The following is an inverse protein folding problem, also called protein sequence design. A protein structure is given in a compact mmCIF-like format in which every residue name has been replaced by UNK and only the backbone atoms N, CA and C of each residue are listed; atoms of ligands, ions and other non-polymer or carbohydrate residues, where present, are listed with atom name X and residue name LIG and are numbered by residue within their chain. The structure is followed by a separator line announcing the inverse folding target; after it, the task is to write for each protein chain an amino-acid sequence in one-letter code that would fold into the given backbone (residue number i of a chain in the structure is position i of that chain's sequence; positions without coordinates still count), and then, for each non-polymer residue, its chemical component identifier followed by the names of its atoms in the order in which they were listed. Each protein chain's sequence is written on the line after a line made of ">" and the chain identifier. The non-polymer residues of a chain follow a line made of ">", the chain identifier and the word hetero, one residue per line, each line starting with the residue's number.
data_IF_373785693413
#
_entry.id   IF_373785693413
#
_cell.length_a   1.000
_cell.length_b   1.000
_cell.length_c   1.000
_cell.angle_alpha   90.00
_cell.angle_beta   90.00
_cell.angle_gamma   90.00
#
_symmetry.space_group_name_H-M   'P 1'
#
loop_
_entity.id
_entity.type
_entity.pdbx_description
1 polymer ?
#
# COMPACT_ATOMS: atom_id res chain seq x y z
N UNK A 1 -32.42 -13.80 -10.23
CA UNK A 1 -31.06 -14.17 -9.67
C UNK A 1 -30.59 -13.02 -8.70
N UNK A 2 -30.06 -12.47 -7.61
CA UNK A 2 -29.54 -11.30 -6.94
C UNK A 2 -28.09 -10.90 -7.54
N UNK A 3 -28.14 -9.91 -8.28
CA UNK A 3 -26.55 -9.86 -8.88
C UNK A 3 -25.78 -9.24 -7.56
N UNK A 4 -24.37 -9.75 -7.01
CA UNK A 4 -24.09 -9.56 -6.40
C UNK A 4 -23.23 -8.11 -7.16
N UNK A 5 -23.54 -7.57 -6.89
CA UNK A 5 -22.58 -6.02 -7.15
C UNK A 5 -21.39 -5.98 -6.18
N UNK A 6 -20.39 -6.21 -6.56
CA UNK A 6 -18.99 -6.17 -6.47
C UNK A 6 -18.62 -5.16 -5.94
N UNK A 7 -17.99 -4.69 -4.98
CA UNK A 7 -17.80 -3.37 -4.24
C UNK A 7 -16.90 -2.88 -4.96
N UNK A 8 -17.12 -1.44 -5.61
CA UNK A 8 -16.22 -0.62 -6.45
C UNK A 8 -14.19 -0.55 -6.10
N UNK A 9 -14.38 -0.73 -5.07
CA UNK A 9 -12.31 -1.12 -4.29
C UNK A 9 -12.35 -2.05 -4.57
N UNK A 10 -12.64 -3.05 -5.14
CA UNK A 10 -12.49 -4.27 -5.75
C UNK A 10 -12.63 -4.07 -7.00
N UNK A 11 -13.18 -3.78 -7.56
CA UNK A 11 -13.39 -3.64 -9.09
C UNK A 11 -11.79 -2.74 -9.60
N UNK A 12 -11.82 -1.62 -8.59
CA UNK A 12 -10.34 -0.35 -8.85
C UNK A 12 -9.26 -1.54 -8.56
N UNK A 13 -9.20 -1.40 -7.68
CA UNK A 13 -7.94 -2.59 -7.23
C UNK A 13 -7.69 -4.03 -8.96
N UNK A 14 -8.95 -4.24 -9.22
CA UNK A 14 -8.19 -5.34 -10.36
C UNK A 14 -8.02 -4.65 -11.80
N UNK A 15 -9.09 -3.44 -11.66
CA UNK A 15 -8.74 -2.54 -13.07
C UNK A 15 -7.86 -1.66 -13.00
N UNK A 16 -6.87 -1.37 -12.32
CA UNK A 16 -6.11 -0.50 -11.79
C UNK A 16 -4.52 -1.23 -11.62
N UNK A 17 -3.46 -1.15 -12.43
CA UNK A 17 -2.66 -2.09 -12.26
C UNK A 17 -1.22 -1.60 -11.26
N UNK A 18 -1.49 0.23 -10.91
CA UNK A 18 -0.55 0.72 -9.95
C UNK A 18 -1.20 0.95 -8.74
N UNK A 19 -0.88 0.85 -7.94
CA UNK A 19 -1.32 1.04 -6.73
C UNK A 19 -0.32 1.98 -5.59
N UNK A 20 -0.63 3.29 -5.44
CA UNK A 20 0.35 4.05 -4.34
C UNK A 20 -0.42 3.98 -3.07
N UNK A 21 -0.15 3.63 -1.53
CA UNK A 21 -0.61 3.95 -0.44
C UNK A 21 0.27 5.44 0.09
N UNK A 22 -0.90 5.88 0.62
CA UNK A 22 -0.24 7.34 1.05
C UNK A 22 -0.35 7.73 2.99
N UNK A 23 0.15 7.75 3.76
CA UNK A 23 0.27 7.42 5.61
C UNK A 23 -0.80 8.89 5.54
N UNK A 24 -1.99 8.47 6.71
CA UNK A 24 -2.79 9.37 6.49
C UNK A 24 -2.41 9.75 7.73
N UNK A 25 -2.17 11.29 8.07
CA UNK A 25 -1.79 11.77 9.52
C UNK A 25 -2.74 11.57 10.71
N UNK A 26 -3.07 11.41 11.76
CA UNK A 26 -3.93 11.65 13.00
C UNK A 26 -4.82 12.74 12.92
N UNK A 27 -4.63 13.81 11.91
CA UNK A 27 -5.56 14.86 11.93
C UNK A 27 -6.32 14.80 10.85
N UNK A 28 -6.48 13.93 9.82
CA UNK A 28 -6.65 13.48 8.50
C UNK A 28 -5.73 14.74 7.33
N UNK A 29 -6.19 14.08 6.25
CA UNK A 29 -5.40 14.74 4.99
C UNK A 29 -6.27 16.13 4.56
N UNK A 30 -7.30 16.27 5.17
CA UNK A 30 -8.35 17.76 5.19
C UNK A 30 -7.73 18.44 3.78
N UNK A 31 -7.06 19.33 3.58
CA UNK A 31 -7.20 20.77 2.86
C UNK A 31 -6.12 19.97 1.32
N UNK A 32 -5.33 19.03 1.26
CA UNK A 32 -4.29 18.02 1.24
C UNK A 32 -5.05 17.02 0.00
N UNK A 33 -5.73 16.38 0.76
CA UNK A 33 -6.68 15.23 -0.13
C UNK A 33 -7.67 16.08 -1.35
N UNK A 34 -7.95 17.72 -0.82
CA UNK A 34 -8.79 17.99 -2.26
C UNK A 34 -7.79 19.02 -3.04
N UNK A 35 -6.48 19.01 -2.50
CA UNK A 35 -5.35 19.67 -3.54
C UNK A 35 -4.97 18.47 -4.38
N UNK A 36 -4.86 17.19 -3.91
CA UNK A 36 -4.32 15.79 -4.59
C UNK A 36 -5.81 15.53 -5.53
N UNK A 37 -6.75 15.94 -4.93
CA UNK A 37 -7.74 15.12 -6.27
C UNK A 37 -7.94 16.40 -7.51
N UNK A 38 -8.23 17.48 -6.97
CA UNK A 38 -7.73 18.68 -8.57
C UNK A 38 -6.42 18.21 -9.12
N UNK A 39 -5.36 18.16 -8.52
CA UNK A 39 -4.60 17.95 -9.29
C UNK A 39 -4.66 16.37 -10.28
N UNK A 40 -5.26 15.72 -10.08
CA UNK A 40 -5.14 14.50 -10.21
C UNK A 40 -6.79 14.57 -11.74
N UNK A 41 -7.24 14.85 -11.29
CA UNK A 41 -8.32 15.50 -12.22
C UNK A 41 -7.92 16.24 -13.57
N UNK A 42 -6.95 17.23 -13.11
CA UNK A 42 -6.08 18.41 -14.04
C UNK A 42 -5.53 17.75 -15.27
N UNK A 43 -3.94 16.96 -14.10
CA UNK A 43 -3.52 16.42 -14.88
C UNK A 43 -3.44 15.17 -15.30
N UNK A 44 -4.46 14.01 -14.60
CA UNK A 44 -4.30 12.80 -15.12
C UNK A 44 -5.66 12.56 -15.56
N UNK A 45 -6.48 13.17 -14.85
CA UNK A 45 -7.93 13.02 -15.86
C UNK A 45 -8.74 12.00 -14.89
N UNK A 46 -9.92 11.92 -15.50
CA UNK A 46 -10.85 11.22 -14.24
C UNK A 46 -10.81 9.66 -14.57
N UNK A 47 -10.87 9.50 -15.65
CA UNK A 47 -10.78 8.31 -16.12
C UNK A 47 -9.09 7.04 -15.62
N UNK A 48 -8.26 7.88 -16.02
CA UNK A 48 -6.99 7.27 -15.54
C UNK A 48 -6.70 7.11 -13.79
N UNK A 49 -7.44 7.52 -13.34
CA UNK A 49 -6.94 7.32 -11.68
C UNK A 49 -8.53 6.68 -11.13
N UNK A 50 -8.26 6.02 -9.43
CA UNK A 50 -9.15 6.24 -8.76
C UNK A 50 -8.58 6.05 -7.29
N UNK A 51 -9.67 6.54 -6.09
CA UNK A 51 -9.06 6.70 -4.75
C UNK A 51 -9.96 5.79 -3.70
N UNK A 52 -9.21 5.44 -3.15
CA UNK A 52 -10.55 4.73 -1.81
C UNK A 52 -9.43 4.84 -0.53
N UNK A 53 -10.11 5.36 0.71
CA UNK A 53 -9.77 4.81 2.35
C UNK A 53 -9.18 3.61 2.05
N UNK A 54 -8.00 3.37 2.87
CA UNK A 54 -7.33 2.37 3.19
C UNK A 54 -6.39 1.95 4.33
N UNK A 55 -6.09 0.79 4.77
CA UNK A 55 -5.46 0.60 5.97
C UNK A 55 -4.34 0.15 5.48
N UNK A 56 -3.22 0.37 6.35
CA UNK A 56 -1.73 0.15 5.87
C UNK A 56 -1.88 -1.07 7.47
N UNK A 57 -0.61 -1.50 7.46
CA UNK A 57 -0.20 -2.49 8.89
C UNK A 57 -0.99 -1.76 10.07
N UNK A 58 -0.27 -0.78 10.88
CA UNK A 58 -0.67 0.12 11.80
C UNK A 58 -1.04 1.59 11.76
N UNK A 59 -1.48 1.86 10.52
CA UNK A 59 -2.24 3.56 10.12
C UNK A 59 -3.08 3.24 9.41
N UNK A 60 -4.00 4.66 9.40
CA UNK A 60 -4.68 4.71 8.32
C UNK A 60 -4.20 4.90 7.02
N UNK A 61 -4.10 4.69 5.93
CA UNK A 61 -3.67 5.29 4.40
C UNK A 61 -4.80 5.69 3.45
N UNK A 62 -3.67 6.53 2.42
CA UNK A 62 -5.09 6.62 1.10
C UNK A 62 -4.36 5.79 0.08
N UNK A 63 -5.04 5.17 -0.29
CA UNK A 63 -4.81 4.39 -1.50
C UNK A 63 -5.09 4.78 -3.13
N UNK A 64 -4.29 5.24 -3.81
CA UNK A 64 -4.47 6.31 -5.08
C UNK A 64 -4.07 4.92 -5.96
N UNK A 65 -4.87 4.79 -7.45
CA UNK A 65 -5.17 3.88 -8.12
C UNK A 65 -4.02 4.48 -9.41
N UNK A 66 -3.47 4.09 -10.18
CA UNK A 66 -2.91 5.11 -11.50
C UNK A 66 -2.55 3.47 -12.68
N UNK A 67 -3.53 4.08 -14.05
CA UNK A 67 -3.24 2.58 -14.96
C UNK A 67 -2.09 2.95 -15.70
N UNK A 68 -1.05 3.83 -15.57
CA UNK A 68 -0.11 4.02 -16.54
C UNK A 68 1.49 4.60 -15.34
N UNK A 69 2.53 4.40 -15.61
CA UNK A 69 3.18 4.40 -14.58
C UNK A 69 3.65 6.12 -14.64
N UNK A 70 3.75 6.98 -15.69
CA UNK A 70 3.88 7.83 -15.74
C UNK A 70 3.14 9.00 -15.17
N UNK A 71 1.77 8.80 -15.35
CA UNK A 71 1.18 9.79 -13.88
C UNK A 71 1.60 9.60 -12.70
N UNK A 72 1.65 7.98 -12.26
CA UNK A 72 2.33 7.78 -10.94
C UNK A 72 3.68 8.73 -10.27
N UNK A 73 4.48 9.06 -11.50
CA UNK A 73 5.67 9.48 -10.81
C UNK A 73 5.35 10.67 -11.32
N UNK A 74 4.66 11.30 -11.52
CA UNK A 74 4.31 12.43 -12.05
C UNK A 74 3.67 13.51 -10.46
N UNK A 75 2.86 12.10 -10.13
CA UNK A 75 2.04 12.49 -8.89
C UNK A 75 3.29 12.38 -7.74
N UNK A 76 4.35 11.53 -7.58
CA UNK A 76 5.15 11.68 -6.58
C UNK A 76 6.04 13.12 -6.58
N UNK A 77 6.20 13.32 -8.07
CA UNK A 77 6.78 14.43 -7.91
C UNK A 77 6.19 15.77 -7.66
N UNK A 78 4.91 15.74 -7.58
CA UNK A 78 3.89 17.09 -7.40
C UNK A 78 3.51 17.13 -6.04
N UNK A 79 3.74 15.88 -5.52
CA UNK A 79 3.48 16.00 -3.72
C UNK A 79 4.62 14.98 -3.22
N UNK A 80 5.75 15.96 -3.01
CA UNK A 80 7.07 15.10 -2.33
C UNK A 80 7.20 15.24 -1.03
N UNK A 81 6.34 15.99 -0.56
CA UNK A 81 6.43 15.79 1.23
C UNK A 81 4.96 14.77 1.57
N UNK A 82 4.74 14.09 0.80
CA UNK A 82 3.95 13.19 0.57
C UNK A 82 3.75 11.77 1.37
N UNK A 83 4.17 11.43 2.40
CA UNK A 83 4.61 10.36 3.33
C UNK A 83 3.80 8.62 2.58
N UNK A 84 4.65 8.02 1.56
CA UNK A 84 4.38 6.90 1.85
C UNK A 84 3.70 6.21 2.55
N UNK A 85 2.68 5.23 3.18
CA UNK A 85 2.32 4.11 4.10
C UNK A 85 3.34 3.07 3.90
N UNK A 86 4.44 3.04 3.71
CA UNK A 86 5.86 1.80 3.52
C UNK A 86 5.97 1.41 4.99
N UNK A 87 5.23 0.29 5.00
CA UNK A 87 5.86 -0.49 6.85
C UNK A 87 6.55 -1.52 6.64
N UNK A 88 7.13 -1.29 5.48
CA UNK A 88 8.62 -2.32 5.21
C UNK A 88 9.52 -2.37 6.93
N UNK A 89 9.65 -0.96 7.54
CA UNK A 89 9.77 -1.19 8.88
C UNK A 89 9.05 -1.34 9.77
N UNK A 90 7.84 -1.52 9.72
CA UNK A 90 6.95 -1.56 11.08
C UNK A 90 7.65 -2.60 11.98
N UNK A 91 7.27 -2.55 12.95
CA UNK A 91 7.18 -4.37 13.70
C UNK A 91 6.50 -5.40 13.10
N UNK A 92 5.31 -4.33 13.09
CA UNK A 92 4.33 -5.63 12.48
C UNK A 92 4.36 -6.32 10.89
N UNK A 93 5.54 -5.56 9.99
CA UNK A 93 6.14 -6.24 9.13
C UNK A 93 6.87 -7.23 9.50
N UNK A 94 6.66 -8.56 9.24
CA UNK A 94 7.07 -9.38 9.14
C UNK A 94 8.14 -9.83 7.63
N UNK A 95 8.47 -9.81 7.15
CA UNK A 95 9.54 -10.04 6.06
C UNK A 95 9.54 -11.87 5.79
N UNK A 96 8.62 -12.55 5.22
CA UNK A 96 9.14 -13.91 4.74
C UNK A 96 10.51 -14.80 4.63
N UNK A 97 11.13 -14.34 4.42
CA UNK A 97 12.62 -14.20 4.16
C UNK A 97 13.47 -14.40 5.61
N UNK A 98 13.32 -13.63 6.62
CA UNK A 98 13.56 -13.85 7.65
C UNK A 98 12.97 -14.55 8.76
N UNK A 99 11.91 -14.84 7.90
CA UNK A 99 11.25 -16.31 8.81
C UNK A 99 11.71 -17.50 8.82
N UNK A 100 12.55 -17.56 7.47
CA UNK A 100 13.00 -18.86 7.34
C UNK A 100 14.68 -19.22 7.71
N UNK A 101 14.72 -18.00 8.32
CA UNK A 101 16.13 -18.35 9.16
C UNK A 101 16.36 -18.46 10.71
N UNK A 102 15.16 -18.34 10.80
CA UNK A 102 14.83 -18.88 12.26
C UNK A 102 14.29 -20.54 12.61
N UNK A 103 13.69 -20.88 11.69
CA UNK A 103 13.43 -22.29 11.66
C UNK A 103 14.34 -23.13 11.43
N UNK A 104 15.71 -23.05 10.70
CA UNK A 104 16.94 -23.96 10.11
C UNK A 104 17.65 -23.80 11.35
N UNK A 105 17.74 -23.41 12.64
CA UNK A 105 18.90 -23.32 13.61
C UNK A 105 18.11 -24.10 14.55
N UNK A 106 17.74 -25.36 14.56
CA UNK A 106 17.53 -25.82 16.09
C UNK A 106 17.15 -27.21 15.21
N UNK A 107 18.29 -28.13 14.47
CA UNK A 107 18.79 -29.78 14.49
C UNK A 107 20.40 -29.54 14.33
N UNK A 108 21.16 -29.94 14.95
CA UNK A 108 22.64 -29.73 15.02
C UNK A 108 23.30 -29.75 16.22
N UNK A 109 22.97 -30.83 17.14
CA UNK A 109 23.39 -30.64 18.87
C UNK A 109 22.83 -31.67 19.71
N UNK A 110 22.98 -32.53 19.64
CA UNK A 110 22.83 -33.89 20.71
C UNK A 110 22.82 -35.18 20.21
N UNK A 111 24.22 -35.95 20.06
CA UNK A 111 24.49 -37.01 20.02
C UNK A 111 25.93 -36.86 20.27
N UNK A 112 26.22 -36.84 21.44
CA UNK A 112 27.92 -37.72 22.02
C UNK A 112 27.64 -37.95 23.36
N UNK A 113 28.16 -39.21 23.07
CA UNK A 113 28.45 -40.31 24.37
C UNK A 113 27.59 -40.48 25.69
N UNK A 114 27.42 -41.72 26.27
CA UNK A 114 28.09 -42.45 27.23
C UNK A 114 27.83 -43.75 27.37
N UNK A 115 28.33 -44.28 27.89
CA UNK A 115 28.23 -45.92 28.62
C UNK A 115 28.41 -47.07 27.92
#
# INVERSE_FOLDING_TARGET
>A
MPQRSIPPRVLDDAAFPLRVKLHVPALGLGPVLIEILRWLRSEVGEANFAHHEADSLETEALAVYFRRSDHLLSFLQAFPDLQLADETNSPGYRNPKTLRRLQGQRVRGAFSSSG
#
